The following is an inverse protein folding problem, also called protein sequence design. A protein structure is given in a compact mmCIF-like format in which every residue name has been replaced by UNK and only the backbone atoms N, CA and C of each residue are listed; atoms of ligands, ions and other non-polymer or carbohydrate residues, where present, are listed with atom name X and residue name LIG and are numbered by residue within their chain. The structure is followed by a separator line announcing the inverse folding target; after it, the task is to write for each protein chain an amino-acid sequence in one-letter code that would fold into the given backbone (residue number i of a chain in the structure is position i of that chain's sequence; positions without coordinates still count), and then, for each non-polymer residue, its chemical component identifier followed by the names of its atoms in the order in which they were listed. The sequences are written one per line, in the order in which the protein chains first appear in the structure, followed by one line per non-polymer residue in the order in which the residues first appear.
data_IF_364608731191
#
_entry.id   IF_364608731191
#
_cell.length_a   1.000
_cell.length_b   1.000
_cell.length_c   1.000
_cell.angle_alpha   90.00
_cell.angle_beta   90.00
_cell.angle_gamma   90.00
#
_symmetry.space_group_name_H-M   'P 1'
#
loop_
_entity.id
_entity.type
_entity.pdbx_description
1 polymer ?
#
# COMPACT_ATOMS: atom_id res chain seq x y z
N UNK A 1 -19.04 31.98 -24.15
CA UNK A 1 -20.53 32.21 -23.69
C UNK A 1 -21.09 30.35 -23.09
N UNK A 2 -21.37 29.70 -23.98
CA UNK A 2 -22.25 28.45 -23.35
C UNK A 2 -21.07 27.20 -22.79
N UNK A 3 -20.42 27.38 -23.80
CA UNK A 3 -18.78 26.50 -23.84
C UNK A 3 -18.17 26.35 -22.64
N UNK A 4 -17.61 27.42 -21.89
CA UNK A 4 -17.02 28.08 -20.54
C UNK A 4 -17.84 27.20 -19.51
N UNK A 5 -19.38 27.46 -19.66
CA UNK A 5 -20.14 26.72 -18.33
C UNK A 5 -20.05 25.15 -18.30
N UNK A 6 -20.15 24.60 -20.00
CA UNK A 6 -19.85 23.02 -19.84
C UNK A 6 -18.51 22.91 -19.50
N UNK A 7 -17.76 23.52 -19.61
CA UNK A 7 -15.83 22.80 -19.08
C UNK A 7 -15.87 23.01 -17.69
N UNK A 8 -16.44 24.59 -17.10
CA UNK A 8 -16.53 24.89 -15.35
C UNK A 8 -17.36 23.61 -14.94
N UNK A 9 -18.63 23.19 -15.45
CA UNK A 9 -19.21 21.91 -14.79
C UNK A 9 -18.62 20.79 -14.76
N UNK A 10 -18.18 20.27 -16.20
CA UNK A 10 -16.98 18.85 -16.29
C UNK A 10 -15.90 18.87 -15.37
N UNK A 11 -15.00 20.51 -15.37
CA UNK A 11 -14.09 20.57 -14.36
C UNK A 11 -14.43 19.82 -12.83
N UNK A 12 -15.49 20.31 -12.50
CA UNK A 12 -16.15 20.08 -10.88
C UNK A 12 -16.34 19.02 -11.08
N UNK A 13 -16.75 18.28 -11.50
CA UNK A 13 -17.83 16.95 -11.79
C UNK A 13 -16.11 16.19 -11.82
N UNK A 14 -14.98 16.32 -12.65
CA UNK A 14 -14.04 15.43 -12.70
C UNK A 14 -13.12 15.81 -11.59
N UNK A 15 -13.21 16.68 -10.90
CA UNK A 15 -12.23 17.02 -10.20
C UNK A 15 -12.73 16.48 -8.69
N UNK A 16 -14.03 16.43 -8.20
CA UNK A 16 -15.01 15.98 -7.28
C UNK A 16 -14.12 14.25 -7.59
N UNK A 17 -14.60 13.20 -8.51
CA UNK A 17 -14.34 11.97 -9.20
C UNK A 17 -12.66 12.09 -8.50
N UNK A 18 -12.08 12.64 -8.69
CA UNK A 18 -10.65 12.44 -8.58
C UNK A 18 -10.30 12.56 -7.49
N UNK A 19 -10.87 13.21 -6.06
CA UNK A 19 -11.00 13.90 -4.59
C UNK A 19 -11.39 12.31 -4.42
N UNK A 20 -12.74 12.14 -4.86
CA UNK A 20 -13.44 10.98 -3.88
C UNK A 20 -12.12 9.36 -4.07
N UNK A 21 -11.60 9.40 -5.21
CA UNK A 21 -10.76 8.02 -5.56
C UNK A 21 -9.57 8.32 -4.68
N UNK A 22 -9.11 9.26 -4.57
CA UNK A 22 -7.76 9.94 -3.59
C UNK A 22 -8.35 9.42 -2.33
N UNK A 23 -9.19 9.99 -1.68
CA UNK A 23 -9.54 9.28 -0.58
C UNK A 23 -10.18 7.89 -0.20
N UNK A 24 -10.67 7.13 -0.96
CA UNK A 24 -10.55 5.82 -1.34
C UNK A 24 -9.40 5.26 -0.69
N UNK A 25 -8.11 5.48 -1.74
CA UNK A 25 -6.92 5.16 -1.97
C UNK A 25 -6.41 5.23 -0.44
N UNK A 26 -6.61 6.38 0.42
CA UNK A 26 -5.60 6.64 1.68
C UNK A 26 -6.75 6.08 2.87
N UNK A 27 -7.76 5.55 2.31
CA UNK A 27 -8.51 4.94 3.05
C UNK A 27 -8.20 3.44 3.51
N UNK A 28 -7.84 2.94 2.27
CA UNK A 28 -6.86 1.71 2.25
C UNK A 28 -5.94 1.29 2.45
N UNK A 29 -4.86 2.68 2.26
CA UNK A 29 -3.48 2.73 2.90
C UNK A 29 -3.69 2.88 3.98
N UNK A 30 -4.01 3.52 4.66
CA UNK A 30 -4.55 3.78 6.38
C UNK A 30 -4.68 1.95 6.68
N UNK A 31 -5.80 1.62 6.56
CA UNK A 31 -6.17 0.37 6.98
C UNK A 31 -5.22 -1.00 6.71
N UNK A 32 -4.86 -0.91 5.63
CA UNK A 32 -3.40 -1.53 5.13
C UNK A 32 -2.26 -1.80 6.34
N UNK A 33 -1.90 -0.15 6.35
CA UNK A 33 -0.63 0.31 7.24
C UNK A 33 -0.91 -0.14 8.76
N UNK A 34 -2.23 -0.10 9.48
CA UNK A 34 -2.87 -0.86 10.87
C UNK A 34 -2.52 -2.33 10.33
N UNK A 35 -3.42 -2.97 9.10
CA UNK A 35 -3.40 -4.61 9.60
C UNK A 35 -1.68 -4.97 9.75
N UNK A 36 -0.52 -4.55 8.67
CA UNK A 36 0.73 -4.41 9.11
C UNK A 36 1.29 -4.39 10.13
N UNK A 37 0.79 -3.17 10.88
CA UNK A 37 1.46 -3.01 12.10
C UNK A 37 0.87 -4.32 13.17
N UNK A 38 -0.27 -4.30 13.15
CA UNK A 38 -1.10 -5.39 13.90
C UNK A 38 -0.45 -6.15 13.99
N UNK A 39 -0.11 -7.02 12.63
CA UNK A 39 0.29 -8.04 12.24
C UNK A 39 1.97 -8.15 12.88
N UNK A 40 2.81 -7.31 12.58
CA UNK A 40 4.22 -7.14 13.30
C UNK A 40 4.27 -6.94 14.55
N UNK A 41 3.33 -6.14 15.35
CA UNK A 41 2.80 -6.15 16.80
C UNK A 41 2.80 -7.42 17.75
N UNK A 42 1.82 -8.32 16.65
CA UNK A 42 1.87 -9.71 17.27
C UNK A 42 2.97 -10.73 17.02
N UNK A 43 3.69 -10.58 16.20
CA UNK A 43 5.15 -10.93 15.65
C UNK A 43 6.08 -10.77 16.86
N UNK A 44 6.27 -9.53 17.34
CA UNK A 44 6.92 -9.20 18.01
C UNK A 44 6.70 -9.24 19.75
N UNK A 45 5.06 -9.16 19.75
CA UNK A 45 5.41 -10.04 21.01
C UNK A 45 4.73 -11.43 21.61
N UNK A 46 4.92 -12.22 20.16
CA UNK A 46 4.91 -13.67 20.26
C UNK A 46 6.24 -14.48 20.11
N UNK A 47 6.84 -14.00 19.07
CA UNK A 47 8.01 -14.22 18.89
C UNK A 47 9.35 -13.65 19.01
N UNK A 48 9.67 -12.50 19.29
CA UNK A 48 10.01 -11.55 19.82
C UNK A 48 10.94 -10.41 18.59
N UNK A 49 10.64 -11.56 17.42
CA UNK A 49 10.94 -10.89 16.00
C UNK A 49 10.72 -9.11 15.87
N UNK A 50 11.58 -8.32 15.41
CA UNK A 50 11.10 -6.90 15.20
C UNK A 50 11.02 -6.04 13.70
N UNK A 51 10.46 -5.62 13.47
CA UNK A 51 10.15 -5.51 12.01
C UNK A 51 11.22 -5.00 10.94
N UNK A 52 12.41 -4.67 11.63
CA UNK A 52 13.72 -4.57 10.74
C UNK A 52 14.41 -6.52 10.19
N UNK A 53 13.63 -7.16 11.09
CA UNK A 53 14.26 -8.71 11.06
C UNK A 53 13.24 -9.19 9.66
N UNK A 54 12.17 -8.69 9.70
CA UNK A 54 11.56 -9.17 8.78
C UNK A 54 11.87 -8.30 7.14
N UNK A 55 12.28 -7.42 7.11
CA UNK A 55 12.36 -6.23 6.03
C UNK A 55 13.91 -7.30 5.56
N UNK A 56 14.71 -7.60 6.19
CA UNK A 56 16.02 -8.66 5.66
C UNK A 56 15.70 -9.84 4.94
N UNK A 57 14.57 -10.79 6.24
CA UNK A 57 14.03 -11.73 5.01
C UNK A 57 13.79 -11.50 3.90
N UNK A 58 12.37 -10.25 3.80
CA UNK A 58 12.07 -10.36 2.45
C UNK A 58 13.51 -9.95 1.52
N UNK A 59 14.25 -9.16 1.70
CA UNK A 59 15.66 -8.77 0.74
C UNK A 59 16.08 -9.79 0.70
N UNK A 60 16.06 -11.06 1.24
CA UNK A 60 16.74 -12.43 0.87
C UNK A 60 15.98 -13.00 0.54
N UNK A 61 14.45 -13.07 0.52
CA UNK A 61 13.69 -13.73 -0.46
C UNK A 61 14.28 -14.36 -1.92
N UNK A 62 14.42 -13.37 -2.64
CA UNK A 62 14.98 -13.60 -3.82
C UNK A 62 16.02 -14.62 -4.32
N UNK A 63 17.15 -14.49 -2.94
CA UNK A 63 18.23 -15.66 -3.08
C UNK A 63 18.22 -16.34 -2.77
N UNK A 64 17.11 -16.58 -1.79
CA UNK A 64 16.92 -17.73 -0.61
C UNK A 64 15.59 -18.95 -1.94
N UNK A 65 15.03 -18.13 -2.81
CA UNK A 65 14.17 -18.31 -4.07
C UNK A 65 15.11 -18.91 -5.28
N UNK A 66 15.89 -18.16 -5.63
CA UNK A 66 17.48 -18.48 -6.46
C UNK A 66 17.73 -19.80 -6.09
N UNK A 67 18.73 -19.53 -5.04
CA UNK A 67 18.96 -20.89 -4.53
C UNK A 67 18.26 -22.10 -4.64
N UNK A 68 17.15 -22.58 -4.06
CA UNK A 68 16.46 -23.29 -4.44
C UNK A 68 15.79 -23.73 -5.56
N UNK A 69 15.72 -23.32 -6.40
CA UNK A 69 15.31 -23.27 -8.05
C UNK A 69 16.72 -23.88 -8.60
N UNK A 70 18.13 -23.31 -8.52
CA UNK A 70 19.08 -23.41 -9.26
C UNK A 70 19.81 -24.57 -8.74
N UNK A 71 19.30 -25.23 -7.81
CA UNK A 71 19.74 -26.46 -7.07
C UNK A 71 21.25 -26.28 -6.04
N UNK A 72 20.61 -25.97 -4.67
CA UNK A 72 21.47 -26.96 -3.76
C UNK A 72 21.72 -28.10 -4.07
#
# INVERSE_FOLDING_TARGET
MPVELIILVAAVIVSWLVFTALIKIVKTTVTTAIAVTAIVLILQIAFGIIPQDLWQQITQLPQIIWNLITGG
#
